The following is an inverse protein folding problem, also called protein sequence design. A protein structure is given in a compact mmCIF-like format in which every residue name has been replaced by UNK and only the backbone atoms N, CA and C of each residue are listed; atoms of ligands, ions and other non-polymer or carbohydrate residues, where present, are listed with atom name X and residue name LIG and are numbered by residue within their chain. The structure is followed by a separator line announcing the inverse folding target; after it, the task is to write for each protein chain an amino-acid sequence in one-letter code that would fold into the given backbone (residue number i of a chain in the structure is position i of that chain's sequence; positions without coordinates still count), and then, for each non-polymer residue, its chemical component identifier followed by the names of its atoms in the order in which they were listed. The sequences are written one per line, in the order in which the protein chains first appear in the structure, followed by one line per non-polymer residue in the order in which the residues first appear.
data_IF_946610532473
#
_entry.id   IF_946610532473
#
_cell.length_a   1.000
_cell.length_b   1.000
_cell.length_c   1.000
_cell.angle_alpha   90.00
_cell.angle_beta   90.00
_cell.angle_gamma   90.00
#
_symmetry.space_group_name_H-M   'P 1'
#
loop_
_entity.id
_entity.type
_entity.pdbx_description
1 polymer ?
#
# COMPACT_ATOMS: atom_id res chain seq x y z
N UNK A 1 7.76 -11.78 5.30
CA UNK A 1 7.23 -11.41 3.96
C UNK A 1 5.74 -11.08 4.08
N UNK A 2 5.33 -9.94 3.58
CA UNK A 2 3.90 -9.56 3.67
C UNK A 2 3.46 -8.89 2.36
N UNK A 3 2.62 -9.54 1.60
CA UNK A 3 2.17 -8.94 0.32
C UNK A 3 1.25 -7.75 0.61
N UNK A 4 1.44 -6.66 -0.09
CA UNK A 4 0.58 -5.46 0.15
C UNK A 4 -0.24 -5.17 -1.11
N UNK A 5 -1.52 -5.39 -1.05
CA UNK A 5 -2.38 -5.12 -2.24
C UNK A 5 -3.61 -4.31 -1.82
N UNK A 6 -4.35 -3.81 -2.76
CA UNK A 6 -5.56 -3.01 -2.41
C UNK A 6 -6.61 -3.93 -1.77
N UNK A 7 -7.49 -3.33 -1.01
CA UNK A 7 -8.56 -4.06 -0.32
C UNK A 7 -9.70 -4.40 -1.29
N UNK A 8 -10.52 -5.36 -0.95
CA UNK A 8 -11.64 -5.74 -1.85
C UNK A 8 -12.71 -4.65 -1.82
N UNK A 9 -12.94 -3.99 -2.92
CA UNK A 9 -13.98 -2.92 -2.95
C UNK A 9 -15.37 -3.56 -2.94
N UNK A 10 -16.31 -2.85 -2.38
CA UNK A 10 -17.70 -3.30 -2.28
C UNK A 10 -18.43 -3.11 -3.61
N UNK A 11 -19.73 -3.08 -3.60
CA UNK A 11 -20.49 -2.89 -4.86
C UNK A 11 -20.52 -1.41 -5.23
N UNK A 12 -21.00 -0.58 -4.34
CA UNK A 12 -21.05 0.88 -4.63
C UNK A 12 -19.77 1.32 -5.34
N UNK A 13 -18.64 0.88 -4.86
CA UNK A 13 -17.36 1.26 -5.52
C UNK A 13 -16.85 0.11 -6.38
N UNK A 14 -16.17 0.41 -7.45
CA UNK A 14 -15.65 -0.68 -8.34
C UNK A 14 -14.14 -0.51 -8.52
N UNK A 15 -13.54 0.36 -7.76
CA UNK A 15 -12.07 0.57 -7.89
C UNK A 15 -11.60 1.56 -6.83
N UNK A 16 -10.37 2.00 -6.91
CA UNK A 16 -9.85 2.96 -5.91
C UNK A 16 -8.71 3.77 -6.52
N UNK A 17 -8.02 4.54 -5.72
CA UNK A 17 -6.89 5.36 -6.26
C UNK A 17 -5.83 5.55 -5.17
N UNK A 18 -4.61 5.21 -5.45
CA UNK A 18 -3.53 5.37 -4.43
C UNK A 18 -3.62 6.77 -3.82
N UNK A 19 -3.05 6.96 -2.66
CA UNK A 19 -3.10 8.30 -2.01
C UNK A 19 -1.74 8.99 -2.16
N UNK A 20 -0.76 8.56 -1.41
CA UNK A 20 0.58 9.19 -1.51
C UNK A 20 1.64 8.24 -0.93
N UNK A 21 2.72 8.04 -1.64
CA UNK A 21 3.77 7.13 -1.14
C UNK A 21 4.78 7.93 -0.29
N UNK A 22 4.46 8.17 0.95
CA UNK A 22 5.40 8.94 1.82
C UNK A 22 6.84 8.49 1.55
N UNK A 23 7.12 7.23 1.77
CA UNK A 23 8.51 6.73 1.53
C UNK A 23 8.55 5.95 0.22
N UNK A 24 9.66 5.34 -0.08
CA UNK A 24 9.77 4.56 -1.34
C UNK A 24 10.28 3.15 -1.04
N UNK A 25 10.21 2.30 -2.03
CA UNK A 25 10.66 0.90 -1.91
C UNK A 25 12.19 0.83 -1.98
N UNK A 26 12.81 0.29 -0.96
CA UNK A 26 14.29 0.19 -0.97
C UNK A 26 14.86 0.94 0.23
N UNK A 27 14.02 1.32 1.16
CA UNK A 27 14.52 2.06 2.36
C UNK A 27 14.24 1.23 3.62
N UNK A 28 14.71 1.69 4.75
CA UNK A 28 14.48 0.93 6.01
C UNK A 28 13.12 1.31 6.60
N UNK A 29 12.35 0.35 7.02
CA UNK A 29 11.02 0.67 7.61
C UNK A 29 11.02 0.32 9.10
N UNK A 30 10.02 0.75 9.82
CA UNK A 30 9.96 0.45 11.27
C UNK A 30 8.53 0.09 11.67
N UNK A 31 8.34 -1.03 12.30
CA UNK A 31 6.96 -1.43 12.71
C UNK A 31 6.21 -0.21 13.24
N UNK A 32 4.93 -0.12 12.96
CA UNK A 32 4.14 1.04 13.45
C UNK A 32 4.58 2.30 12.70
N UNK A 33 4.87 2.18 11.43
CA UNK A 33 5.29 3.38 10.65
C UNK A 33 4.53 3.42 9.32
N UNK A 34 3.68 4.39 9.15
CA UNK A 34 2.91 4.49 7.88
C UNK A 34 3.81 4.14 6.69
N UNK A 35 3.23 3.76 5.59
CA UNK A 35 4.05 3.41 4.40
C UNK A 35 3.37 3.92 3.13
N UNK A 36 2.08 3.79 3.04
CA UNK A 36 1.36 4.27 1.83
C UNK A 36 -0.12 4.49 2.17
N UNK A 37 -0.67 5.59 1.74
CA UNK A 37 -2.11 5.87 2.04
C UNK A 37 -2.97 5.42 0.85
N UNK A 38 -4.22 5.16 1.09
CA UNK A 38 -5.11 4.72 -0.03
C UNK A 38 -6.30 5.67 -0.14
N UNK A 39 -6.83 5.84 -1.32
CA UNK A 39 -8.00 6.75 -1.49
C UNK A 39 -9.19 5.97 -2.03
N UNK A 40 -10.37 6.24 -1.54
CA UNK A 40 -11.57 5.51 -2.03
C UNK A 40 -12.62 6.51 -2.50
N UNK A 41 -13.76 6.04 -2.93
CA UNK A 41 -14.83 6.96 -3.40
C UNK A 41 -14.91 8.17 -2.47
N UNK A 42 -14.98 7.93 -1.19
CA UNK A 42 -15.06 9.07 -0.23
C UNK A 42 -14.47 8.64 1.12
N UNK A 43 -13.54 7.73 1.11
CA UNK A 43 -12.93 7.27 2.39
C UNK A 43 -11.41 7.17 2.22
N UNK A 44 -10.67 7.73 3.13
CA UNK A 44 -9.18 7.67 3.02
C UNK A 44 -8.64 6.66 4.04
N UNK A 45 -7.96 5.64 3.57
CA UNK A 45 -7.41 4.63 4.51
C UNK A 45 -5.90 4.83 4.65
N UNK A 46 -5.25 4.01 5.43
CA UNK A 46 -3.78 4.17 5.61
C UNK A 46 -3.12 2.78 5.62
N UNK A 47 -1.91 2.69 5.12
CA UNK A 47 -1.22 1.37 5.10
C UNK A 47 0.05 1.45 5.96
N UNK A 48 0.00 0.94 7.16
CA UNK A 48 1.20 0.98 8.03
C UNK A 48 1.97 -0.33 7.92
N UNK A 49 3.19 -0.36 8.40
CA UNK A 49 3.98 -1.62 8.32
C UNK A 49 3.64 -2.52 9.51
N UNK A 50 3.57 -3.80 9.29
CA UNK A 50 3.24 -4.73 10.41
C UNK A 50 4.53 -5.30 10.99
N UNK A 51 5.65 -4.72 10.67
CA UNK A 51 6.94 -5.24 11.21
C UNK A 51 8.10 -4.61 10.43
N UNK A 52 9.20 -4.35 11.09
CA UNK A 52 10.37 -3.74 10.39
C UNK A 52 10.81 -4.64 9.24
N UNK A 53 11.70 -4.17 8.42
CA UNK A 53 12.17 -4.99 7.27
C UNK A 53 12.57 -4.07 6.12
N UNK A 54 12.49 -4.55 4.91
CA UNK A 54 12.87 -3.71 3.74
C UNK A 54 11.82 -3.88 2.63
N UNK A 55 11.28 -2.80 2.15
CA UNK A 55 10.26 -2.90 1.07
C UNK A 55 10.87 -3.59 -0.15
N UNK A 56 10.05 -4.06 -1.05
CA UNK A 56 10.58 -4.75 -2.26
C UNK A 56 10.48 -3.81 -3.47
N UNK A 57 9.29 -3.39 -3.80
CA UNK A 57 9.13 -2.48 -4.97
C UNK A 57 7.65 -2.12 -5.14
N UNK A 58 7.37 -0.94 -5.62
CA UNK A 58 5.95 -0.54 -5.80
C UNK A 58 5.60 -0.58 -7.29
N UNK A 59 4.50 -1.19 -7.63
CA UNK A 59 4.10 -1.27 -9.07
C UNK A 59 3.17 -0.11 -9.40
N UNK A 60 2.32 0.27 -8.48
CA UNK A 60 1.38 1.40 -8.75
C UNK A 60 2.00 2.70 -8.25
N UNK A 61 1.73 3.79 -8.92
CA UNK A 61 2.30 5.10 -8.48
C UNK A 61 1.23 5.91 -7.75
N UNK A 62 1.59 7.06 -7.25
CA UNK A 62 0.59 7.90 -6.52
C UNK A 62 -0.36 8.54 -7.53
N UNK A 63 -1.58 8.78 -7.13
CA UNK A 63 -2.56 9.40 -8.07
C UNK A 63 -2.93 8.40 -9.17
N UNK A 64 -2.61 7.15 -8.97
CA UNK A 64 -2.95 6.13 -10.01
C UNK A 64 -4.22 5.39 -9.60
N UNK A 65 -4.75 4.59 -10.48
CA UNK A 65 -5.99 3.83 -10.16
C UNK A 65 -5.62 2.39 -9.80
N UNK A 66 -6.29 1.81 -8.84
CA UNK A 66 -5.98 0.41 -8.45
C UNK A 66 -7.25 -0.44 -8.55
N UNK A 67 -7.10 -1.73 -8.64
CA UNK A 67 -8.30 -2.62 -8.74
C UNK A 67 -8.38 -3.51 -7.50
N UNK A 68 -9.43 -4.27 -7.38
CA UNK A 68 -9.57 -5.16 -6.19
C UNK A 68 -8.52 -6.27 -6.26
N UNK A 69 -7.61 -6.30 -5.32
CA UNK A 69 -6.56 -7.35 -5.33
C UNK A 69 -5.38 -6.89 -6.18
N UNK A 70 -5.21 -5.60 -6.33
CA UNK A 70 -4.07 -5.08 -7.14
C UNK A 70 -2.81 -5.05 -6.28
N UNK A 71 -1.80 -5.78 -6.66
CA UNK A 71 -0.54 -5.79 -5.87
C UNK A 71 0.14 -4.42 -5.97
N UNK A 72 0.21 -3.70 -4.89
CA UNK A 72 0.86 -2.36 -4.93
C UNK A 72 2.34 -2.50 -4.58
N UNK A 73 2.71 -3.57 -3.92
CA UNK A 73 4.13 -3.76 -3.54
C UNK A 73 4.26 -4.99 -2.64
N UNK A 74 5.47 -5.35 -2.29
CA UNK A 74 5.66 -6.54 -1.41
C UNK A 74 6.70 -6.22 -0.33
N UNK A 75 6.49 -6.70 0.86
CA UNK A 75 7.47 -6.42 1.96
C UNK A 75 8.48 -7.57 2.04
N UNK A 76 9.70 -7.27 2.38
CA UNK A 76 10.73 -8.34 2.48
C UNK A 76 10.90 -8.75 3.94
N UNK A 77 11.66 -9.78 4.19
CA UNK A 77 11.86 -10.23 5.60
C UNK A 77 12.52 -9.11 6.40
N UNK A 78 12.97 -9.40 7.59
CA UNK A 78 13.62 -8.35 8.42
C UNK A 78 14.43 -9.00 9.54
N UNK A 79 15.72 -9.06 9.41
CA UNK A 79 16.56 -9.68 10.47
C UNK A 79 17.84 -10.23 9.85
#
# INVERSE_FOLDING_TARGET
AIDIKAPTFPESIADGTVATWHKKPGEAVKRDELIVDIETDKVVMEVLAEADGVIAEIVKNEGDTVLSGELLGKLTEGG
#
